data_IF_045906627530
#
_entry.id   IF_045906627530
#
_cell.length_a   1.000
_cell.length_b   1.000
_cell.length_c   1.000
_cell.angle_alpha   90.00
_cell.angle_beta   90.00
_cell.angle_gamma   90.00
#
_symmetry.space_group_name_H-M   'P 1'
#
loop_
_entity.id
_entity.type
_entity.pdbx_description
1 polymer ?
#
# COMPACT_ATOMS: atom_id res chain seq x y z
N UNK A 1 27.21 -2.56 11.85
CA UNK A 1 26.69 -3.67 12.12
C UNK A 1 25.09 -3.45 11.93
N UNK A 2 23.91 -3.45 11.08
CA UNK A 2 22.83 -2.49 12.46
C UNK A 2 21.61 -4.08 12.20
N UNK A 3 21.28 -4.33 13.69
CA UNK A 3 20.87 -5.33 14.15
C UNK A 3 19.49 -4.74 13.56
N UNK A 4 18.86 -6.43 12.64
CA UNK A 4 17.73 -6.08 11.80
C UNK A 4 16.66 -6.61 12.88
N UNK A 5 15.77 -5.93 13.62
CA UNK A 5 14.85 -6.17 15.18
C UNK A 5 14.18 -6.65 14.09
N UNK A 6 13.75 -8.04 13.72
CA UNK A 6 12.71 -8.77 13.10
C UNK A 6 11.42 -8.48 14.36
N UNK A 7 10.90 -7.22 14.76
CA UNK A 7 9.89 -7.14 15.82
C UNK A 7 8.56 -7.61 15.60
N UNK A 8 8.11 -8.85 16.32
CA UNK A 8 7.09 -9.33 15.90
C UNK A 8 6.02 -8.76 15.39
N UNK A 9 5.09 -8.80 14.00
CA UNK A 9 4.37 -7.93 13.72
C UNK A 9 3.60 -7.06 14.63
N UNK A 10 3.24 -7.65 15.51
CA UNK A 10 2.26 -7.30 16.84
C UNK A 10 3.05 -6.29 17.88
N UNK A 11 3.79 -6.18 18.32
CA UNK A 11 4.78 -5.20 18.53
C UNK A 11 5.02 -4.37 17.84
N UNK A 12 5.31 -4.07 16.76
CA UNK A 12 5.03 -2.95 15.92
C UNK A 12 3.69 -2.40 15.75
N UNK A 13 2.79 -3.21 16.28
CA UNK A 13 1.57 -2.53 16.02
C UNK A 13 0.95 -1.75 17.22
N UNK A 14 1.43 -2.39 18.40
CA UNK A 14 1.26 -1.51 20.01
C UNK A 14 2.07 -0.20 19.63
N UNK A 15 3.06 0.05 18.96
CA UNK A 15 3.85 1.08 19.12
C UNK A 15 2.88 2.12 17.84
N UNK A 16 2.45 1.40 16.83
CA UNK A 16 1.61 2.36 16.02
C UNK A 16 0.34 2.58 16.38
N UNK A 17 -0.56 1.78 17.21
CA UNK A 17 -1.67 2.67 17.24
C UNK A 17 -1.10 3.51 18.65
N UNK A 18 -0.14 3.87 19.60
CA UNK A 18 0.12 4.55 20.16
C UNK A 18 1.11 5.77 19.02
N UNK A 19 1.28 5.80 18.27
CA UNK A 19 1.92 6.55 17.65
C UNK A 19 0.85 7.24 17.32
N UNK A 20 -0.47 6.37 16.52
CA UNK A 20 -1.68 7.41 16.18
C UNK A 20 -2.66 8.01 17.02
N UNK A 21 -2.24 7.24 18.15
CA UNK A 21 -3.08 8.23 19.38
C UNK A 21 -2.42 9.32 19.47
N UNK A 22 -0.92 9.70 19.37
CA UNK A 22 -0.45 10.92 19.83
C UNK A 22 0.44 11.69 18.93
N UNK A 23 0.15 11.47 17.68
CA UNK A 23 1.13 12.06 16.66
C UNK A 23 -0.40 11.96 15.03
N UNK A 24 -0.61 12.59 14.74
CA UNK A 24 -1.44 12.58 13.58
C UNK A 24 -1.17 11.80 12.12
N UNK A 25 0.41 11.63 12.32
CA UNK A 25 0.61 10.53 10.92
C UNK A 25 1.65 9.88 11.00
N UNK A 26 1.84 8.86 10.65
CA UNK A 26 3.58 7.95 10.74
C UNK A 26 4.13 7.25 9.58
N UNK A 27 5.56 7.15 9.62
CA UNK A 27 6.43 7.07 8.66
C UNK A 27 6.43 5.53 8.90
N UNK A 28 6.13 4.70 7.15
CA UNK A 28 6.97 3.24 7.34
C UNK A 28 7.45 3.25 5.86
N UNK A 29 8.66 2.52 6.16
CA UNK A 29 9.45 2.28 4.53
C UNK A 29 8.49 0.84 4.31
N UNK A 30 7.93 1.15 2.65
CA UNK A 30 7.87 0.35 1.79
C UNK A 30 8.86 -1.29 2.16
N UNK A 31 8.00 -2.13 2.65
CA UNK A 31 8.73 -3.59 2.44
C UNK A 31 8.24 -4.47 1.05
N UNK A 32 8.81 -5.24 0.51
CA UNK A 32 8.09 -5.90 -0.85
C UNK A 32 7.82 -5.38 -1.83
N UNK A 33 7.74 -6.50 -2.91
CA UNK A 33 7.00 -6.02 -4.47
C UNK A 33 5.95 -5.67 -4.90
N UNK A 34 4.97 -6.15 -3.87
CA UNK A 34 3.67 -5.82 -4.31
C UNK A 34 2.67 -4.86 -4.44
N UNK A 35 3.29 -3.55 -4.49
CA UNK A 35 3.23 -2.44 -4.47
C UNK A 35 3.38 -1.81 -6.03
N UNK A 36 4.49 -2.63 -6.35
CA UNK A 36 5.67 -2.02 -7.58
C UNK A 36 4.33 -1.87 -8.11
N UNK A 37 4.49 -1.01 -9.51
CA UNK A 37 6.04 -0.01 -9.75
C UNK A 37 5.59 1.24 -8.85
N UNK A 38 3.95 1.69 -8.26
CA UNK A 38 4.02 2.66 -7.57
C UNK A 38 4.79 2.97 -5.93
N UNK A 39 4.95 1.61 -5.42
CA UNK A 39 5.75 1.94 -4.15
C UNK A 39 6.97 0.71 -4.70
N UNK A 40 8.45 1.43 -3.99
CA UNK A 40 9.37 0.67 -4.40
C UNK A 40 9.74 0.47 -3.16
N UNK A 41 10.07 -1.04 -2.50
CA UNK A 41 10.97 -1.73 -1.72
C UNK A 41 12.43 -0.96 -1.23
N UNK A 42 12.68 -0.40 -0.33
CA UNK A 42 13.52 0.27 0.44
C UNK A 42 14.15 1.08 -0.15
N UNK A 43 13.29 1.85 -0.41
CA UNK A 43 13.58 3.34 -1.39
C UNK A 43 12.41 3.82 -0.95
N UNK A 44 11.91 3.58 -1.00
CA UNK A 44 9.80 4.99 -0.67
C UNK A 44 9.47 4.38 0.39
N UNK A 45 9.16 5.55 1.46
CA UNK A 45 8.67 5.56 2.45
C UNK A 45 7.76 6.24 2.69
N UNK A 46 6.45 5.28 3.57
CA UNK A 46 4.64 6.11 2.87
C UNK A 46 4.34 7.08 4.52
N UNK A 47 3.95 8.18 4.33
CA UNK A 47 3.14 8.65 5.26
C UNK A 47 1.87 7.92 5.27
N UNK A 48 1.38 7.47 6.80
CA UNK A 48 0.05 6.90 6.81
C UNK A 48 -0.66 7.86 8.43
N UNK A 49 -2.04 8.09 7.90
CA UNK A 49 -2.91 8.98 8.66
C UNK A 49 -3.83 8.13 8.82
N UNK A 50 -4.77 8.08 9.97
CA UNK A 50 -6.09 7.18 10.53
C UNK A 50 -6.96 7.77 10.00
N UNK A 51 -7.60 6.99 9.04
CA UNK A 51 -8.68 7.28 8.33
C UNK A 51 -9.96 6.54 8.88
N UNK A 52 -10.94 7.17 8.60
CA UNK A 52 -12.38 6.28 8.66
C UNK A 52 -13.01 5.79 7.30
N UNK A 53 -13.67 4.82 7.47
CA UNK A 53 -14.10 3.39 6.10
C UNK A 53 -14.61 4.53 5.39
N UNK A 54 -15.62 5.81 5.92
CA UNK A 54 -16.44 6.78 4.31
C UNK A 54 -15.29 7.01 4.04
N UNK A 55 -14.25 7.52 4.31
CA UNK A 55 -13.46 8.73 3.84
C UNK A 55 -12.45 7.85 2.51
N UNK A 56 -12.40 6.56 2.99
CA UNK A 56 -11.34 6.00 1.53
C UNK A 56 -11.98 5.97 0.31
N UNK A 57 -11.28 6.03 -0.31
CA UNK A 57 -12.02 5.77 -2.00
C UNK A 57 -11.56 5.08 -2.84
N UNK A 58 -12.16 4.66 -4.11
CA UNK A 58 -10.98 3.46 -4.82
C UNK A 58 -10.20 4.46 -5.74
N UNK A 59 -8.78 3.51 -5.58
CA UNK A 59 -7.39 3.95 -5.84
C UNK A 59 -6.45 3.85 -4.54
N UNK A 60 -7.13 4.50 -3.70
CA UNK A 60 -6.02 5.01 -2.51
C UNK A 60 -5.49 3.92 -2.19
N UNK A 61 -4.44 3.84 -1.87
CA UNK A 61 -3.69 2.90 -0.62
C UNK A 61 -3.76 3.15 0.86
N UNK A 62 -4.48 1.78 0.92
CA UNK A 62 -4.36 1.83 2.51
C UNK A 62 -3.52 0.59 3.43
N UNK A 63 -3.68 0.62 4.52
CA UNK A 63 -3.26 -0.36 5.63
C UNK A 63 -4.17 -1.10 6.07
N UNK A 64 -4.40 -2.48 6.03
CA UNK A 64 -5.16 -3.28 6.46
C UNK A 64 -4.80 -4.53 6.74
N UNK A 65 -5.45 -4.65 7.87
CA UNK A 65 -5.04 -5.78 8.53
C UNK A 65 -6.07 -7.40 8.23
N UNK A 66 -5.55 -8.20 7.53
CA UNK A 66 -5.87 -9.74 7.50
C UNK A 66 -6.50 -10.72 9.18
N UNK A 67 -7.77 -11.07 8.35
CA UNK A 67 -7.84 -12.30 9.71
C UNK A 67 -7.02 -13.15 10.56
N UNK A 68 -6.22 -13.68 9.44
CA UNK A 68 -5.06 -14.13 10.06
C UNK A 68 -3.71 -13.18 11.12
N UNK A 69 -4.52 -11.86 11.02
CA UNK A 69 -3.21 -11.04 11.70
C UNK A 69 -2.21 -10.40 11.27
N UNK A 70 -2.03 -10.74 9.81
CA UNK A 70 -1.20 -10.47 8.79
C UNK A 70 -1.79 -8.75 8.45
N UNK A 71 -0.59 -7.57 7.93
CA UNK A 71 -0.81 -6.44 8.10
C UNK A 71 -0.49 -6.40 6.00
N UNK A 72 -1.44 -5.68 5.23
CA UNK A 72 -1.17 -5.70 3.74
C UNK A 72 -1.75 -4.12 3.96
N UNK A 73 -0.51 -3.73 2.52
CA UNK A 73 -0.96 -2.31 2.18
C UNK A 73 -0.94 -2.34 0.77
N UNK A 74 -2.53 -2.06 0.53
CA UNK A 74 -2.73 -2.32 -0.98
C UNK A 74 -3.83 -1.32 -1.52
N UNK A 75 -3.94 -1.22 -2.48
CA UNK A 75 -4.64 -0.32 -3.37
C UNK A 75 -6.19 -0.45 -3.25
N UNK A 76 -6.91 0.42 -2.93
CA UNK A 76 -9.27 0.09 -2.97
C UNK A 76 -9.17 -0.09 -3.92
N UNK A 77 -9.50 -1.78 -4.93
CA UNK A 77 -9.78 -2.06 -5.52
C UNK A 77 -11.41 -1.73 -6.45
N UNK A 78 -12.13 -1.57 -4.98
CA UNK A 78 -13.15 -1.60 -5.41
C UNK A 78 -14.18 -1.41 -3.51
N UNK A 79 -15.15 -0.57 -3.19
CA UNK A 79 -15.70 -0.26 -2.04
C UNK A 79 -17.22 -0.17 -2.02
N UNK A 80 -17.87 -1.04 -1.49
CA UNK A 80 -19.27 -1.38 -1.46
C UNK A 80 -19.47 -0.57 -0.23
N UNK A 81 -20.99 -0.55 0.25
CA UNK A 81 -20.94 0.07 1.53
C UNK A 81 -20.70 -0.40 2.57
N UNK A 82 -20.03 -1.88 3.33
CA UNK A 82 -19.90 -2.29 4.06
C UNK A 82 -18.29 -2.66 4.51
N UNK A 83 -18.26 -3.47 2.86
CA UNK A 83 -17.11 -4.00 2.44
C UNK A 83 -15.99 -3.31 1.58
N UNK A 84 -15.03 -3.56 1.36
CA UNK A 84 -14.13 -3.22 0.68
C UNK A 84 -12.76 -4.50 -0.03
N UNK A 85 -12.45 -3.92 -1.20
CA UNK A 85 -11.26 -5.38 -1.50
C UNK A 85 -10.07 -4.55 -2.03
N UNK A 86 -9.35 -5.13 -1.83
CA UNK A 86 -7.67 -4.37 -2.02
C UNK A 86 -7.06 -5.16 -3.17
N UNK A 87 -5.99 -4.51 -3.63
CA UNK A 87 -5.55 -5.39 -4.60
C UNK A 87 -3.88 -4.64 -4.76
N UNK A 88 -2.78 -5.72 -4.49
CA UNK A 88 -1.53 -4.62 -4.70
C UNK A 88 -1.23 -4.69 -6.45
N UNK A 89 -0.17 -3.90 -6.67
CA UNK A 89 -0.22 -2.95 -7.97
C UNK A 89 1.00 -4.02 -8.53
N UNK A 90 1.30 -4.86 -8.23
CA UNK A 90 2.33 -5.36 -8.93
C UNK A 90 1.31 -7.41 -8.85
N UNK A 91 0.29 -7.37 -8.18
CA UNK A 91 -0.72 -8.65 -8.17
C UNK A 91 -1.69 -8.80 -8.77
N UNK A 92 -2.10 -9.93 -9.20
CA UNK A 92 -3.22 -10.11 -9.68
C UNK A 92 -4.47 -10.77 -8.74
N UNK A 93 -4.14 -11.24 -7.89
CA UNK A 93 -5.50 -11.67 -6.46
C UNK A 93 -5.87 -10.88 -6.18
N UNK A 94 -7.10 -10.64 -6.31
CA UNK A 94 -8.02 -9.63 -5.43
C UNK A 94 -8.10 -9.96 -3.94
N UNK A 95 -7.48 -9.10 -3.15
CA UNK A 95 -7.41 -9.35 -1.81
C UNK A 95 -9.09 -8.98 -0.72
N UNK A 96 -9.87 -9.47 -0.39
CA UNK A 96 -11.29 -9.33 0.32
C UNK A 96 -12.19 -10.59 0.22
N UNK A 97 -12.97 -10.15 0.72
CA UNK A 97 -14.05 -9.07 1.52
C UNK A 97 -12.90 -8.38 2.36
N UNK A 98 -12.81 -7.48 2.96
CA UNK A 98 -12.49 -6.80 3.93
C UNK A 98 -13.24 -5.67 4.48
N UNK A 99 -13.71 -5.60 5.83
CA UNK A 99 -14.64 -4.63 6.65
C UNK A 99 -13.63 -3.50 7.32
N UNK A 100 -14.96 -2.95 7.68
CA UNK A 100 -14.05 -1.36 8.40
C UNK A 100 -13.29 -1.63 9.46
N UNK A 101 -13.63 -2.35 10.38
CA UNK A 101 -12.50 -2.71 11.64
C UNK A 101 -11.37 -3.46 11.30
N UNK A 102 -11.24 -3.89 10.03
CA UNK A 102 -9.62 -4.47 9.52
C UNK A 102 -9.28 -3.11 8.65
N UNK A 103 -9.53 -2.17 8.16
CA UNK A 103 -8.83 -0.88 8.25
C UNK A 103 -8.33 -0.22 9.29
N UNK A 104 -7.11 0.33 8.65
CA UNK A 104 -5.98 0.97 10.15
C UNK A 104 -5.57 2.26 9.60
N UNK A 105 -5.12 2.33 8.11
CA UNK A 105 -4.68 3.72 8.19
C UNK A 105 -4.73 3.89 6.45
N UNK A 106 -4.80 5.15 5.71
CA UNK A 106 -4.34 5.43 4.67
C UNK A 106 -2.80 6.33 4.26
N UNK A 107 -2.88 6.08 2.97
CA UNK A 107 -1.32 6.71 2.81
C UNK A 107 -1.67 8.14 1.92
N UNK A 108 -1.21 8.87 2.65
CA UNK A 108 -1.45 10.20 2.15
C UNK A 108 -0.29 10.88 1.62
N UNK A 109 0.97 10.43 2.14
CA UNK A 109 2.14 11.04 1.32
C UNK A 109 3.45 9.96 1.12
N UNK A 110 4.16 9.76 0.05
CA UNK A 110 5.31 9.07 -0.33
C UNK A 110 6.53 9.51 -0.77
N UNK A 111 7.20 9.40 0.47
CA UNK A 111 8.83 10.12 0.30
C UNK A 111 9.52 9.26 -0.80
N UNK A 112 10.11 9.75 -1.92
CA UNK A 112 11.24 8.44 -2.20
C UNK A 112 12.19 9.78 -2.79
N UNK A 113 13.39 9.24 -1.86
CA UNK A 113 14.71 9.70 -1.46
C UNK A 113 14.33 11.03 -1.21
N UNK A 114 14.59 12.22 -1.57
CA UNK A 114 14.35 13.61 -1.34
C UNK A 114 13.22 14.71 -1.81
N UNK A 115 12.36 13.17 -2.90
CA UNK A 115 10.84 13.88 -3.23
C UNK A 115 9.38 13.63 -2.09
N UNK A 116 9.12 14.72 -1.74
CA UNK A 116 7.89 14.47 -1.53
C UNK A 116 6.36 14.25 -2.77
N UNK A 117 5.54 13.18 -2.36
CA UNK A 117 5.00 13.01 -3.25
C UNK A 117 3.48 12.44 -2.81
N UNK A 118 2.40 13.58 -2.96
CA UNK A 118 1.43 13.25 -2.25
C UNK A 118 0.23 12.45 -3.46
N UNK A 119 -0.56 11.44 -2.39
CA UNK A 119 -0.94 10.42 -3.18
C UNK A 119 -2.34 11.35 -3.64
N UNK A 120 -2.68 12.29 -3.55
CA UNK A 120 -3.86 12.86 -4.12
C UNK A 120 -3.42 13.55 -5.05
N UNK A 121 -2.21 13.87 -5.59
CA UNK A 121 -1.60 14.80 -6.93
C UNK A 121 -2.77 13.61 -7.99
N UNK A 122 -2.98 14.28 -8.99
CA UNK A 122 -4.13 14.14 -10.26
C UNK A 122 -3.35 13.31 -11.19
N UNK A 123 -2.44 13.70 -11.12
CA UNK A 123 -1.30 12.41 -11.69
C UNK A 123 -1.22 11.27 -11.85
N UNK A 124 -0.92 10.88 -10.57
CA UNK A 124 -0.82 9.77 -10.23
C UNK A 124 -2.13 9.04 -9.73
N UNK A 125 -2.72 9.73 -9.47
CA UNK A 125 -4.10 9.08 -9.50
C UNK A 125 -4.89 8.52 -10.97
N UNK A 126 -4.30 9.01 -11.62
CA UNK A 126 -4.74 9.16 -12.84
C UNK A 126 -4.18 7.82 -13.50
N UNK A 127 -2.79 7.96 -13.42
CA UNK A 127 -1.77 6.44 -13.95
C UNK A 127 -2.26 5.31 -13.02
N UNK A 128 -2.84 5.19 -11.80
CA UNK A 128 -3.00 4.46 -11.64
C UNK A 128 -4.28 3.87 -11.85
N UNK A 129 -5.30 4.66 -11.92
CA UNK A 129 -6.72 3.86 -12.61
C UNK A 129 -6.36 3.72 -13.81
N UNK A 130 -5.46 4.15 -14.61
CA UNK A 130 -5.16 3.63 -16.06
C UNK A 130 -4.49 2.05 -15.33
N UNK A 131 -3.49 2.23 -14.57
CA UNK A 131 -2.76 0.87 -14.10
C UNK A 131 -3.90 -0.10 -13.97
N UNK A 132 -4.82 0.18 -12.61
CA UNK A 132 -5.94 -0.91 -13.17
C UNK A 132 -6.77 -1.58 -13.82
N UNK A 133 -6.80 -0.71 -14.75
CA UNK A 133 -7.86 -1.18 -15.80
C UNK A 133 -7.06 -2.30 -17.12
N UNK A 134 -5.38 -1.90 -16.90
CA UNK A 134 -4.49 -2.93 -17.66
C UNK A 134 -4.59 -4.06 -16.85
N UNK A 135 -4.74 -4.46 -16.04
CA UNK A 135 -4.76 -5.77 -15.05
C UNK A 135 -4.22 -6.95 -15.87
N UNK A 136 -5.00 -7.22 -16.86
CA UNK A 136 -4.82 -8.56 -17.25
C UNK A 136 -3.35 -8.49 -18.40
N UNK A 137 -3.01 -7.26 -18.60
CA UNK A 137 -1.82 -7.14 -19.81
C UNK A 137 -0.73 -7.08 -18.83
N UNK A 138 -0.96 -6.79 -17.26
CA UNK A 138 0.46 -6.58 -16.24
C UNK A 138 1.44 -7.65 -16.04
N UNK A 139 1.11 -9.20 -16.36
CA UNK A 139 1.28 -10.23 -16.07
C UNK A 139 2.66 -10.32 -17.60
N UNK A 140 2.19 -9.90 -18.85
CA UNK A 140 3.03 -9.33 -20.00
C UNK A 140 4.33 -8.50 -19.81
N UNK A 141 3.29 -7.13 -19.18
CA UNK A 141 4.54 -6.40 -18.87
C UNK A 141 5.49 -7.15 -17.81
N UNK A 142 5.43 -7.24 -16.82
CA UNK A 142 6.33 -7.71 -16.22
C UNK A 142 7.58 -9.02 -16.52
N UNK A 143 6.83 -9.73 -17.35
CA UNK A 143 7.23 -10.89 -18.10
C UNK A 143 8.33 -10.20 -19.22
N UNK A 144 8.40 -8.91 -20.05
CA UNK A 144 9.21 -8.43 -20.75
C UNK A 144 9.67 -7.80 -19.55
N UNK A 145 9.89 -6.52 -18.87
CA UNK A 145 10.41 -6.42 -17.89
C UNK A 145 11.58 -7.35 -17.19
N UNK A 146 11.50 -8.57 -16.77
CA UNK A 146 11.91 -9.65 -16.09
C UNK A 146 12.89 -9.85 -17.22
N UNK A 147 12.41 -10.32 -18.55
CA UNK A 147 13.48 -10.68 -19.56
C UNK A 147 14.53 -9.53 -20.21
N UNK A 148 14.00 -8.14 -20.27
CA UNK A 148 15.28 -7.20 -20.43
C UNK A 148 16.23 -7.33 -19.33
N UNK A 149 15.38 -7.11 -17.38
CA UNK A 149 17.06 -7.16 -16.57
C UNK A 149 17.64 -8.42 -16.64
N UNK A 150 17.41 -9.47 -17.37
CA UNK A 150 17.96 -10.93 -17.51
C UNK A 150 19.43 -10.52 -18.68
N UNK A 151 18.80 -9.72 -19.53
CA UNK A 151 19.55 -9.62 -20.90
C UNK A 151 20.49 -8.33 -20.65
N UNK A 152 20.53 -7.65 -19.35
CA UNK A 152 21.62 -6.45 -18.67
C UNK A 152 22.23 -6.99 -18.06
#
# INVERSE_FOLDING_TARGET
>A
MSKVITAKANDVFRIMDQIFDHEKTSWVVVTGMSMFPFLREDVDMVEMARTKFSNIKKGDIVLAQRQSGEYVMHRVYKKSAFDFFLLGDAQQWIEGPLFEDQLKAVVVSIKRDNRMISCNNYFLRLLSFFWMTVRPIRYKLFKVYAFIMKCI
#
